data_IF_979896732482
#
_entry.id   IF_979896732482
#
_cell.length_a   1.000
_cell.length_b   1.000
_cell.length_c   1.000
_cell.angle_alpha   90.00
_cell.angle_beta   90.00
_cell.angle_gamma   90.00
#
_symmetry.space_group_name_H-M   'P 1'
#
loop_
_entity.id
_entity.type
_entity.pdbx_description
1 polymer ?
#
# COMPACT_ATOMS: atom_id res chain seq x y z
N UNK A 1 -28.86 19.72 1.38
CA UNK A 1 -27.79 19.18 0.99
C UNK A 1 -26.85 19.82 1.20
N UNK A 2 -25.87 19.07 2.23
CA UNK A 2 -24.47 20.10 2.59
C UNK A 2 -23.39 19.16 1.45
N UNK A 3 -22.72 19.54 0.72
CA UNK A 3 -21.36 19.95 0.28
C UNK A 3 -20.02 18.85 0.69
N UNK A 4 -20.55 17.42 0.19
CA UNK A 4 -19.65 16.53 1.35
C UNK A 4 -17.92 16.91 0.43
N UNK A 5 -17.53 17.83 1.19
CA UNK A 5 -15.59 17.66 0.99
C UNK A 5 -14.80 16.81 1.50
N UNK A 6 -14.09 16.47 0.81
CA UNK A 6 -12.70 15.44 1.25
C UNK A 6 -11.42 16.89 1.98
N UNK A 7 -11.20 16.68 3.00
CA UNK A 7 -9.97 18.00 2.81
C UNK A 7 -9.42 16.55 3.22
N UNK A 8 -7.58 17.41 3.01
CA UNK A 8 -6.46 16.52 2.87
C UNK A 8 -5.95 16.64 4.34
N UNK A 9 -5.77 15.36 4.94
CA UNK A 9 -4.99 15.80 6.13
C UNK A 9 -3.72 15.75 6.37
N UNK A 10 -3.18 14.49 5.45
CA UNK A 10 -1.43 14.24 5.38
C UNK A 10 -1.41 13.64 3.84
N UNK A 11 0.10 14.11 3.96
CA UNK A 11 0.69 13.44 2.73
C UNK A 11 1.97 12.80 2.92
N UNK A 12 2.50 11.65 3.07
CA UNK A 12 3.64 10.65 3.27
C UNK A 12 4.23 10.19 2.10
N UNK A 13 5.19 9.74 2.03
CA UNK A 13 6.01 9.19 0.91
C UNK A 13 5.56 7.56 1.06
N UNK A 14 5.30 7.14 0.00
CA UNK A 14 5.27 5.48 -0.28
C UNK A 14 6.08 4.65 -0.29
N UNK A 15 7.18 5.42 -0.51
CA UNK A 15 8.86 4.43 -0.63
C UNK A 15 9.75 5.25 0.28
N UNK A 16 10.84 4.44 0.72
CA UNK A 16 11.94 5.11 1.29
C UNK A 16 12.42 6.28 0.92
N UNK A 17 13.10 7.38 1.52
CA UNK A 17 13.24 8.54 0.89
C UNK A 17 14.22 8.63 0.05
N UNK A 18 15.23 7.28 -0.14
CA UNK A 18 16.13 6.76 -0.85
C UNK A 18 15.81 6.49 -1.97
N UNK A 19 14.63 5.84 -2.36
CA UNK A 19 14.51 5.61 -3.72
C UNK A 19 14.45 6.14 -4.73
N UNK A 20 14.95 6.29 -5.99
CA UNK A 20 15.20 6.80 -7.24
C UNK A 20 14.18 6.30 -8.36
N UNK A 21 13.76 6.60 -8.96
CA UNK A 21 12.44 6.47 -9.63
C UNK A 21 11.00 6.87 -9.89
N UNK A 22 10.37 6.38 -10.93
CA UNK A 22 9.41 6.65 -11.15
C UNK A 22 8.19 5.52 -10.38
N UNK A 23 7.54 6.09 -9.60
CA UNK A 23 6.27 5.16 -9.45
C UNK A 23 4.48 5.46 -9.44
N UNK A 24 4.32 4.63 -9.24
CA UNK A 24 2.72 4.66 -9.25
C UNK A 24 1.77 3.69 -8.53
N UNK A 25 1.52 4.54 -7.21
CA UNK A 25 0.36 3.45 -6.59
C UNK A 25 -1.03 2.82 -7.54
N UNK A 26 -1.20 2.02 -6.74
CA UNK A 26 -2.58 0.87 -7.30
C UNK A 26 -3.66 0.62 -6.63
N UNK A 27 -3.06 -0.14 -5.45
CA UNK A 27 -4.44 -0.28 -4.58
C UNK A 27 -3.90 -0.24 -3.05
N UNK A 28 -4.86 -0.17 -2.18
CA UNK A 28 -4.16 0.18 -0.86
C UNK A 28 -6.03 -0.36 0.17
N UNK A 29 -5.36 -1.13 1.41
CA UNK A 29 -5.95 -1.69 2.43
C UNK A 29 -5.88 -1.83 3.04
N UNK A 30 -6.55 -1.55 4.56
CA UNK A 30 -5.92 -1.36 5.72
C UNK A 30 -6.43 -2.97 6.81
N UNK A 31 -5.24 -2.83 7.22
CA UNK A 31 -5.39 -4.70 7.70
C UNK A 31 -7.00 -4.36 8.96
N UNK A 32 -7.64 -5.82 9.16
CA UNK A 32 -8.46 -6.38 9.91
C UNK A 32 -8.95 -5.66 11.11
N UNK A 33 -7.28 -5.54 11.91
CA UNK A 33 -7.65 -4.75 13.14
C UNK A 33 -7.14 -3.55 13.26
N UNK A 34 -7.32 -2.68 12.34
CA UNK A 34 -7.03 -1.54 11.52
C UNK A 34 -5.36 -0.55 11.79
N UNK A 35 -4.63 -1.70 12.46
CA UNK A 35 -3.13 -0.81 12.90
C UNK A 35 -1.96 -1.05 11.58
N UNK A 36 -2.93 -1.52 10.48
CA UNK A 36 -1.89 -1.65 9.56
C UNK A 36 -2.85 -0.68 8.06
N UNK A 37 -1.99 0.08 6.96
CA UNK A 37 -1.84 0.30 5.82
C UNK A 37 -1.04 -0.45 5.08
N UNK A 38 -1.24 -1.38 3.85
CA UNK A 38 -0.67 -1.65 2.42
C UNK A 38 -0.98 -1.20 1.80
N UNK A 39 -0.40 -0.50 0.84
CA UNK A 39 -0.21 -0.05 -0.50
C UNK A 39 1.04 -1.19 -1.94
N UNK A 40 -0.26 -1.32 -2.69
CA UNK A 40 1.04 -1.39 -3.77
C UNK A 40 1.55 -0.28 -4.70
N UNK A 41 3.02 -0.51 -5.19
CA UNK A 41 3.55 0.42 -5.79
C UNK A 41 3.92 -0.59 -7.15
N UNK A 42 4.13 0.39 -8.58
CA UNK A 42 4.84 -0.34 -9.51
C UNK A 42 5.72 1.09 -10.06
N UNK A 43 6.70 0.70 -11.03
CA UNK A 43 6.89 1.36 -12.23
C UNK A 43 8.32 1.73 -11.89
N UNK A 44 9.39 1.94 -11.90
CA UNK A 44 11.44 1.59 -11.41
C UNK A 44 11.24 0.62 -11.07
N UNK A 45 10.67 0.16 -9.81
CA UNK A 45 10.83 -1.18 -9.18
C UNK A 45 8.99 -1.59 -8.72
N UNK A 46 8.66 -2.43 -8.44
CA UNK A 46 7.54 -3.23 -7.86
C UNK A 46 7.86 -3.20 -6.25
N UNK A 47 6.64 -2.70 -5.71
CA UNK A 47 6.74 -2.81 -3.61
C UNK A 47 5.64 -2.76 -3.69
N UNK A 48 5.76 -3.64 -2.10
CA UNK A 48 4.32 -3.14 -1.16
C UNK A 48 5.29 -2.34 -0.10
N UNK A 49 4.06 -1.09 0.14
CA UNK A 49 4.79 -0.66 1.18
C UNK A 49 3.67 -0.59 2.79
N UNK A 50 4.00 -0.70 3.75
CA UNK A 50 3.29 -0.60 4.76
C UNK A 50 3.40 0.28 5.82
N UNK A 51 2.52 0.94 6.22
CA UNK A 51 2.31 2.01 7.11
C UNK A 51 1.83 1.56 8.77
N UNK A 52 2.44 2.18 10.03
CA UNK A 52 1.17 2.23 10.58
C UNK A 52 0.00 2.99 10.53
N UNK A 53 -0.99 2.14 11.51
CA UNK A 53 -1.94 4.04 11.34
C UNK A 53 -2.15 3.58 13.08
N UNK A 54 -1.34 5.06 13.02
CA UNK A 54 -1.67 5.52 14.70
C UNK A 54 -3.47 5.44 14.82
N UNK A 55 -3.35 6.05 16.00
CA UNK A 55 -4.21 6.26 17.47
C UNK A 55 -5.19 7.35 16.54
N UNK A 56 -4.91 8.26 16.56
CA UNK A 56 -5.34 9.76 15.46
C UNK A 56 -5.96 9.73 13.92
N UNK A 57 -5.61 8.52 13.67
CA UNK A 57 -5.66 8.49 12.06
C UNK A 57 -4.52 9.03 11.20
N UNK A 58 -3.50 9.27 11.64
CA UNK A 58 -2.11 8.84 11.21
C UNK A 58 -1.41 8.22 10.34
N UNK A 59 -1.12 8.06 9.43
CA UNK A 59 0.04 7.60 8.97
C UNK A 59 1.59 7.72 8.98
N UNK A 60 2.21 6.44 9.49
CA UNK A 60 3.75 6.68 9.44
C UNK A 60 4.20 5.18 8.83
N UNK A 61 5.31 5.64 8.23
CA UNK A 61 6.15 4.57 7.03
C UNK A 61 6.73 3.35 8.25
N UNK A 62 5.77 2.29 7.98
CA UNK A 62 6.90 0.85 8.62
C UNK A 62 7.61 0.29 7.92
N UNK A 63 7.61 0.43 6.78
CA UNK A 63 8.72 -0.96 6.01
C UNK A 63 7.73 -0.68 4.46
N UNK A 64 8.85 -1.32 3.43
CA UNK A 64 8.94 -1.41 1.93
C UNK A 64 9.31 -2.63 1.24
N UNK A 65 8.80 -3.21 0.71
CA UNK A 65 9.25 -4.62 0.22
C UNK A 65 9.23 -4.80 -0.86
N UNK A 66 10.27 -4.54 -1.82
CA UNK A 66 10.64 -4.65 -3.03
C UNK A 66 10.79 -5.94 -3.95
N UNK A 67 10.27 -6.02 -4.94
CA UNK A 67 10.60 -6.94 -6.12
C UNK A 67 9.57 -8.27 -5.94
N UNK A 68 8.12 -8.02 -5.37
CA UNK A 68 6.93 -9.03 -5.04
C UNK A 68 6.34 -9.50 -6.37
N UNK A 69 6.97 -9.56 -7.71
CA UNK A 69 6.89 -9.68 -8.68
C UNK A 69 6.53 -8.99 -10.10
N UNK A 70 5.79 -9.07 -10.91
CA UNK A 70 5.33 -8.36 -12.18
C UNK A 70 4.06 -7.34 -12.22
N UNK A 71 4.20 -5.64 -11.78
CA UNK A 71 3.04 -5.45 -12.09
C UNK A 71 2.10 -5.85 -11.10
N UNK A 72 2.23 -6.05 -9.76
CA UNK A 72 1.15 -5.86 -8.50
C UNK A 72 0.15 -4.92 -8.84
N UNK A 73 -1.06 -5.50 -9.02
CA UNK A 73 -2.27 -4.58 -9.35
C UNK A 73 -3.01 -4.55 -8.64
N UNK A 74 -3.66 -5.47 -7.37
CA UNK A 74 -4.30 -6.08 -6.66
C UNK A 74 -3.99 -6.59 -5.41
N UNK A 75 -4.26 -6.15 -4.17
CA UNK A 75 -4.17 -6.67 -3.06
C UNK A 75 -5.37 -7.22 -2.21
N UNK A 76 -5.30 -8.39 -1.39
CA UNK A 76 -6.61 -8.97 -0.43
C UNK A 76 -5.41 -9.32 0.76
N UNK A 77 -6.14 -8.53 2.20
CA UNK A 77 -5.76 -9.36 3.16
C UNK A 77 -6.75 -10.58 3.73
N UNK A 78 -6.32 -11.62 3.99
CA UNK A 78 -7.05 -12.76 4.96
C UNK A 78 -7.61 -12.32 6.27
N UNK A 79 -9.31 -12.53 6.02
CA UNK A 79 -10.23 -12.18 7.25
C UNK A 79 -9.14 -12.22 8.73
N UNK A 80 -8.35 -12.90 8.79
CA UNK A 80 -7.80 -13.46 9.78
C UNK A 80 -6.45 -12.38 10.33
N UNK A 81 -6.14 -11.74 9.05
CA UNK A 81 -4.82 -10.74 9.18
C UNK A 81 -3.32 -11.57 9.14
N UNK A 82 -3.49 -12.64 8.94
CA UNK A 82 -2.08 -13.33 8.84
C UNK A 82 -1.69 -13.27 7.44
N UNK A 83 -2.36 -12.93 6.38
CA UNK A 83 -1.75 -13.14 4.79
C UNK A 83 -1.82 -12.36 4.30
N UNK A 84 -1.43 -11.66 3.29
CA UNK A 84 -1.68 -10.76 2.32
C UNK A 84 -1.44 -11.47 1.28
N UNK A 85 -2.00 -11.23 -0.05
CA UNK A 85 -2.09 -11.71 -1.51
C UNK A 85 -2.20 -10.93 -2.37
N UNK A 86 -1.69 -10.90 -3.39
CA UNK A 86 -0.68 -10.10 -4.30
C UNK A 86 -1.05 -10.61 -5.93
N UNK A 87 -2.01 -10.00 -6.48
CA UNK A 87 -2.00 -10.15 -8.03
C UNK A 87 -1.37 -9.28 -9.07
N UNK A 88 -0.18 -10.19 -9.21
CA UNK A 88 0.90 -9.68 -10.79
C UNK A 88 0.13 -10.14 -11.86
N UNK A 89 -0.19 -8.75 -12.44
CA UNK A 89 -0.85 -8.63 -13.78
C UNK A 89 0.07 -9.29 -14.81
N UNK A 90 1.41 -9.26 -14.81
CA UNK A 90 2.08 -9.21 -15.99
C UNK A 90 2.70 -10.87 -16.03
N UNK A 91 2.58 -11.20 -14.89
CA UNK A 91 3.33 -12.27 -14.45
C UNK A 91 2.40 -13.27 -14.34
N UNK A 92 0.86 -12.61 -14.21
CA UNK A 92 0.01 -13.98 -13.96
C UNK A 92 0.38 -14.95 -12.68
N UNK A 93 0.31 -14.51 -12.07
CA UNK A 93 1.37 -15.10 -10.38
C UNK A 93 -0.07 -14.50 -9.34
N UNK A 94 0.00 -15.43 -7.82
CA UNK A 94 -0.67 -14.64 -6.97
C UNK A 94 0.79 -15.11 -5.81
N UNK A 95 0.76 -14.36 -5.11
CA UNK A 95 2.28 -14.12 -3.87
C UNK A 95 1.67 -14.00 -2.58
#
# INVERSE_FOLDING_TARGET
MGECCFNQEQTINALPDTFMGKIKSEDIHVSPDGLFLYATNRGTSTSITMFFNEANGSLAFANCQFKQGLTPQNLSIDPSGNFLSIANQDSGEIV
#
